data_IF_848419826579
#
_entry.id   IF_848419826579
#
_cell.length_a   1.000
_cell.length_b   1.000
_cell.length_c   1.000
_cell.angle_alpha   90.00
_cell.angle_beta   90.00
_cell.angle_gamma   90.00
#
_symmetry.space_group_name_H-M   'P 1'
#
loop_
_entity.id
_entity.type
_entity.pdbx_description
1 polymer ?
#
# COMPACT_ATOMS: atom_id res chain seq x y z
N UNK A 1 12.03 6.61 11.82
CA UNK A 1 13.52 5.14 12.92
C UNK A 1 12.60 5.07 13.47
N UNK A 2 12.51 3.52 14.08
CA UNK A 2 11.94 3.34 15.11
C UNK A 2 10.26 3.21 14.94
N UNK A 3 9.75 2.91 13.66
CA UNK A 3 8.51 2.58 13.75
C UNK A 3 7.97 1.32 13.24
N UNK A 4 8.81 -0.05 13.10
CA UNK A 4 8.50 -1.23 12.92
C UNK A 4 8.42 -1.99 14.05
N UNK A 5 7.92 -2.83 14.31
CA UNK A 5 7.80 -4.15 15.62
C UNK A 5 8.22 -4.79 15.11
N UNK A 6 9.13 -5.95 15.97
CA UNK A 6 9.92 -7.47 15.49
C UNK A 6 9.06 -8.39 16.57
N UNK A 7 9.22 -9.77 16.37
CA UNK A 7 9.14 -10.47 17.59
C UNK A 7 10.73 -10.81 18.16
N UNK A 8 10.20 -10.84 19.67
CA UNK A 8 11.59 -10.82 20.27
C UNK A 8 12.36 -12.47 20.04
N UNK A 9 13.95 -12.38 20.45
CA UNK A 9 14.90 -12.84 19.91
C UNK A 9 13.83 -14.69 20.57
N UNK A 10 13.59 -15.23 21.87
CA UNK A 10 12.65 -15.82 22.43
C UNK A 10 11.72 -16.16 21.89
N UNK A 11 11.26 -15.75 21.08
CA UNK A 11 10.07 -16.21 19.99
C UNK A 11 10.33 -16.33 18.35
N UNK A 12 11.83 -15.79 17.83
CA UNK A 12 12.36 -16.22 16.85
C UNK A 12 11.75 -17.65 16.42
N UNK A 13 11.72 -18.88 16.42
CA UNK A 13 10.71 -19.75 15.80
C UNK A 13 9.20 -19.42 15.72
N UNK A 14 8.69 -18.48 15.92
CA UNK A 14 7.14 -17.99 15.01
C UNK A 14 7.53 -16.81 14.03
N UNK A 15 8.27 -16.29 13.96
CA UNK A 15 8.66 -15.45 12.98
C UNK A 15 9.02 -15.98 11.57
N UNK A 16 7.93 -15.42 10.78
CA UNK A 16 8.00 -15.81 9.08
C UNK A 16 9.20 -15.25 8.60
N UNK A 17 9.17 -14.33 8.67
CA UNK A 17 10.46 -13.70 7.97
C UNK A 17 11.80 -14.59 8.23
N UNK A 18 11.75 -15.13 9.69
CA UNK A 18 13.48 -15.87 9.36
C UNK A 18 13.02 -17.24 9.02
N UNK A 19 11.92 -17.81 9.59
CA UNK A 19 11.53 -19.47 8.75
C UNK A 19 11.84 -19.74 7.38
N UNK A 20 11.19 -18.42 6.46
CA UNK A 20 11.46 -18.70 5.43
C UNK A 20 12.16 -17.57 4.45
N UNK A 21 13.23 -17.38 5.32
CA UNK A 21 14.35 -16.15 4.50
C UNK A 21 15.07 -16.86 3.76
N UNK A 22 14.94 -18.39 3.35
CA UNK A 22 15.75 -18.62 1.90
C UNK A 22 15.09 -18.30 0.90
N UNK A 23 13.37 -18.25 0.77
CA UNK A 23 12.50 -17.98 -0.18
C UNK A 23 12.14 -16.71 -0.46
N UNK A 24 12.05 -16.31 0.30
CA UNK A 24 11.79 -14.89 0.35
C UNK A 24 11.96 -13.80 -0.26
N UNK A 25 11.19 -13.64 -1.63
CA UNK A 25 11.79 -11.92 -2.55
C UNK A 25 12.40 -11.42 -1.64
N UNK A 26 13.61 -10.53 -1.59
CA UNK A 26 14.07 -9.77 -0.84
C UNK A 26 14.48 -8.18 -1.72
N UNK A 27 14.37 -8.34 -2.95
CA UNK A 27 14.09 -7.52 -3.77
C UNK A 27 12.99 -6.28 -3.80
N UNK A 28 13.36 -5.05 -4.12
CA UNK A 28 12.16 -3.95 -3.58
C UNK A 28 11.50 -3.94 -5.21
N UNK A 29 10.15 -4.16 -5.09
CA UNK A 29 8.86 -3.86 -6.41
C UNK A 29 8.67 -2.45 -6.43
N UNK A 30 9.00 -1.48 -7.48
CA UNK A 30 8.36 -0.47 -7.43
C UNK A 30 7.00 -0.04 -7.82
N UNK A 31 6.38 0.60 -6.99
CA UNK A 31 4.98 0.72 -7.31
C UNK A 31 4.53 0.80 -8.97
N UNK A 32 3.72 1.01 -9.59
CA UNK A 32 2.69 1.40 -10.80
C UNK A 32 3.39 2.97 -10.85
N UNK A 33 4.16 2.94 -12.25
CA UNK A 33 4.79 4.52 -12.43
C UNK A 33 3.81 5.71 -12.63
N UNK A 34 2.49 5.49 -12.75
CA UNK A 34 1.34 6.29 -12.82
C UNK A 34 0.56 6.56 -11.57
N UNK A 35 1.07 5.86 -10.45
CA UNK A 35 0.30 5.76 -9.24
C UNK A 35 1.09 6.78 -7.97
N UNK A 36 0.80 7.52 -7.61
CA UNK A 36 0.79 8.54 -6.71
C UNK A 36 0.38 8.63 -5.00
N UNK A 37 -0.14 7.18 -4.56
CA UNK A 37 -0.31 6.79 -3.26
C UNK A 37 0.64 7.22 -2.68
N UNK A 38 2.02 6.94 -2.93
CA UNK A 38 2.68 7.23 -1.67
C UNK A 38 2.74 9.00 -1.67
N UNK A 39 2.67 9.82 -2.29
CA UNK A 39 2.08 11.34 -2.22
C UNK A 39 0.98 11.78 -1.09
N UNK A 40 0.01 10.70 -1.37
CA UNK A 40 -1.62 10.86 -1.09
C UNK A 40 -1.20 10.30 0.88
N UNK A 41 -0.41 9.16 0.58
CA UNK A 41 -0.18 8.80 2.08
C UNK A 41 0.72 9.75 3.09
N UNK A 42 1.38 10.47 1.93
CA UNK A 42 2.26 11.78 3.07
C UNK A 42 1.66 12.90 3.17
N UNK A 43 -0.10 13.03 2.78
CA UNK A 43 -0.89 13.89 2.46
C UNK A 43 -0.54 15.01 1.83
N UNK A 44 0.16 15.18 0.63
CA UNK A 44 1.04 16.01 -0.04
C UNK A 44 0.23 16.18 -1.40
N UNK A 45 -1.05 15.13 -1.90
CA UNK A 45 -1.94 15.46 -2.96
C UNK A 45 -3.57 14.50 -2.53
N UNK A 46 -3.99 14.98 -3.31
CA UNK A 46 -5.70 14.57 -2.89
C UNK A 46 -5.51 12.78 -3.49
N UNK A 47 -6.54 12.28 -3.73
CA UNK A 47 -6.95 10.63 -4.67
C UNK A 47 -7.29 11.71 -5.93
N UNK A 48 -7.97 12.75 -6.17
CA UNK A 48 -8.60 13.60 -7.33
C UNK A 48 -7.28 14.09 -7.90
N UNK A 49 -6.00 14.38 -7.79
CA UNK A 49 -5.05 14.66 -8.21
C UNK A 49 -4.06 13.26 -8.93
N UNK A 50 -4.39 12.53 -8.49
CA UNK A 50 -3.75 11.02 -9.18
C UNK A 50 -4.33 10.70 -10.11
N UNK A 51 -3.39 11.06 -11.93
CA UNK A 51 -3.70 10.36 -13.23
C UNK A 51 -4.46 9.58 -13.39
N UNK A 52 -4.47 8.22 -12.51
CA UNK A 52 -5.28 7.31 -13.06
C UNK A 52 -6.28 6.94 -12.12
N UNK A 53 -6.41 7.67 -10.88
CA UNK A 53 -7.86 7.68 -9.73
C UNK A 53 -9.24 7.68 -10.46
N UNK A 54 -9.78 6.47 -10.54
CA UNK A 54 -11.25 6.19 -10.97
C UNK A 54 -11.49 6.13 -12.25
N UNK A 55 -10.21 6.21 -13.10
CA UNK A 55 -9.98 5.41 -14.57
C UNK A 55 -9.56 4.30 -14.42
N UNK A 56 -8.29 4.01 -14.45
CA UNK A 56 -7.45 2.70 -14.53
C UNK A 56 -7.63 2.25 -13.55
N UNK A 57 -7.28 2.77 -11.78
CA UNK A 57 -7.71 2.60 -10.77
C UNK A 57 -8.81 2.84 -9.86
N UNK A 58 -9.36 1.22 -9.97
CA UNK A 58 -10.78 1.46 -9.39
C UNK A 58 -10.96 0.66 -7.69
N UNK A 59 -12.07 0.13 -7.42
CA UNK A 59 -12.11 -0.92 -6.47
C UNK A 59 -11.82 -2.29 -7.16
N UNK A 60 -12.67 -2.37 -8.53
CA UNK A 60 -12.55 -3.14 -8.87
C UNK A 60 -11.17 -3.90 -10.00
N UNK A 61 -10.22 -3.33 -9.89
CA UNK A 61 -8.95 -3.04 -11.05
C UNK A 61 -8.21 -1.81 -9.80
N UNK A 62 -7.87 -2.41 -8.84
CA UNK A 62 -6.65 -1.56 -8.04
C UNK A 62 -5.18 -1.79 -8.36
N UNK A 63 -4.92 -0.52 -8.71
CA UNK A 63 -3.40 0.04 -9.12
C UNK A 63 -2.50 0.24 -8.08
N UNK A 64 -2.79 0.75 -6.61
CA UNK A 64 -2.13 0.42 -5.78
C UNK A 64 -2.76 0.95 -4.66
N UNK A 65 -2.30 0.72 -3.46
CA UNK A 65 -2.27 -0.15 -2.23
C UNK A 65 -3.38 0.94 -1.61
N UNK A 66 -3.51 2.35 -1.63
CA UNK A 66 -4.83 3.26 -1.37
C UNK A 66 -5.92 2.71 -1.88
N UNK A 67 -5.80 1.99 -3.27
CA UNK A 67 -7.00 1.65 -3.84
C UNK A 67 -7.83 0.07 -2.96
N UNK A 68 -6.65 -0.81 -2.73
CA UNK A 68 -7.32 -1.88 -2.18
C UNK A 68 -7.63 -2.08 -0.88
N UNK A 69 -7.27 -1.20 0.18
CA UNK A 69 -7.53 -0.99 1.28
C UNK A 69 -8.55 -0.59 1.56
N UNK A 70 -9.98 -1.06 2.32
CA UNK A 70 -10.88 -0.35 3.17
C UNK A 70 -10.76 1.04 3.77
N UNK A 71 -9.87 1.02 4.47
CA UNK A 71 -9.18 2.41 5.02
C UNK A 71 -8.17 3.21 3.96
N UNK A 72 -7.92 2.67 2.70
CA UNK A 72 -7.57 3.57 1.90
C UNK A 72 -8.04 4.84 1.20
N UNK A 73 -7.17 6.42 1.19
CA UNK A 73 -7.49 7.48 0.66
C UNK A 73 -8.30 7.36 -0.36
N UNK A 74 -7.45 6.65 -1.55
CA UNK A 74 -8.35 6.22 -2.63
C UNK A 74 -9.56 5.64 -2.58
N UNK A 75 -9.62 4.56 -1.94
CA UNK A 75 -10.96 3.66 -2.04
C UNK A 75 -11.58 4.72 -1.27
N UNK A 76 -11.81 5.21 -0.02
CA UNK A 76 -12.55 6.18 0.43
C UNK A 76 -13.37 7.31 -0.07
N UNK A 77 -12.26 7.90 -0.98
CA UNK A 77 -12.56 9.13 -1.89
C UNK A 77 -13.73 8.52 -3.44
N UNK A 78 -13.10 7.16 -3.99
CA UNK A 78 -13.80 6.84 -4.97
C UNK A 78 -15.48 6.02 -4.64
N UNK A 79 -14.99 5.70 -2.63
CA UNK A 79 -17.03 5.30 -2.51
C UNK A 79 -17.99 6.92 -2.11
N UNK A 80 -17.20 7.91 -1.36
CA UNK A 80 -17.96 8.98 -1.24
C UNK A 80 -18.28 9.99 -1.73
N UNK A 81 -17.23 10.43 -2.50
CA UNK A 81 -17.27 11.42 -3.64
C UNK A 81 -18.27 10.64 -4.71
N UNK A 82 -19.67 10.93 -4.42
CA UNK A 82 -20.35 10.81 -5.32
C UNK A 82 -19.83 12.18 -6.95
N UNK A 83 -19.44 11.31 -7.74
CA UNK A 83 -19.33 11.77 -9.00
C UNK A 83 -20.34 11.97 -9.75
#
# INVERSE_FOLDING_TARGET
PRSGLKLKDEYSEWDAEIYFDEILPKEPIDDHKLCICGEILKGKAKPTDCPIFGTACTPKNPIGACMVSSEGACAAYYKYLSL
#
